data_IF_848390484467
#
_entry.id   IF_848390484467
#
_cell.length_a   1.000
_cell.length_b   1.000
_cell.length_c   1.000
_cell.angle_alpha   90.00
_cell.angle_beta   90.00
_cell.angle_gamma   90.00
#
_symmetry.space_group_name_H-M   'P 1'
#
loop_
_entity.id
_entity.type
_entity.pdbx_description
1 polymer ?
#
# COMPACT_ATOMS: atom_id res chain seq x y z
N UNK A 1 7.57 -19.65 -8.36
CA UNK A 1 8.55 -18.73 -8.84
C UNK A 1 7.86 -18.06 -9.78
N UNK A 2 8.00 -17.07 -9.48
CA UNK A 2 8.04 -15.38 -10.35
C UNK A 2 8.25 -15.86 -11.66
N UNK A 3 7.37 -15.12 -12.46
CA UNK A 3 7.83 -14.93 -14.09
C UNK A 3 8.99 -14.53 -14.87
N UNK A 4 9.85 -14.31 -15.46
CA UNK A 4 11.10 -14.15 -15.73
C UNK A 4 10.80 -12.12 -16.20
N UNK A 5 9.28 -12.30 -16.81
CA UNK A 5 8.98 -10.57 -16.88
C UNK A 5 8.75 -10.01 -15.34
N UNK A 6 8.06 -10.70 -14.96
CA UNK A 6 7.51 -10.28 -13.69
C UNK A 6 8.96 -9.92 -12.27
N UNK A 7 9.91 -10.64 -12.37
CA UNK A 7 11.52 -9.90 -12.09
C UNK A 7 11.69 -9.29 -12.23
N UNK A 8 12.06 -8.94 -13.98
CA UNK A 8 12.59 -7.76 -14.43
C UNK A 8 11.26 -7.05 -14.24
N UNK A 9 10.45 -6.70 -14.27
CA UNK A 9 9.81 -5.46 -13.41
C UNK A 9 9.74 -5.38 -12.80
N UNK A 10 9.86 -5.72 -11.53
CA UNK A 10 9.79 -5.94 -10.37
C UNK A 10 11.57 -5.14 -10.02
N UNK A 11 12.80 -5.53 -11.07
CA UNK A 11 13.86 -5.00 -10.61
C UNK A 11 13.81 -3.43 -11.38
N UNK A 12 13.47 -3.46 -12.38
CA UNK A 12 13.26 -2.17 -12.90
C UNK A 12 12.53 -1.12 -11.89
N UNK A 13 11.48 -1.63 -10.96
CA UNK A 13 10.82 -0.31 -10.30
C UNK A 13 10.98 -0.59 -8.49
N UNK A 14 12.45 -1.43 -8.97
CA UNK A 14 13.25 -1.23 -7.63
C UNK A 14 14.01 -0.07 -7.66
N UNK A 15 13.97 0.91 -7.89
CA UNK A 15 14.44 2.65 -7.94
C UNK A 15 14.14 3.37 -6.92
N UNK A 16 15.32 4.13 -5.97
CA UNK A 16 14.77 4.55 -4.88
C UNK A 16 14.67 6.19 -5.77
N UNK A 17 13.28 7.01 -5.11
CA UNK A 17 13.41 8.14 -6.00
C UNK A 17 14.82 9.02 -5.81
N UNK A 18 14.81 9.90 -7.02
CA UNK A 18 16.44 10.77 -6.91
C UNK A 18 16.25 12.06 -5.82
N UNK A 19 15.08 12.18 -5.63
CA UNK A 19 14.74 13.40 -4.44
C UNK A 19 14.95 12.89 -3.19
N UNK A 20 15.04 11.41 -2.84
CA UNK A 20 14.83 10.96 -1.44
C UNK A 20 16.48 10.52 -0.97
N UNK A 21 16.22 10.48 -0.12
CA UNK A 21 17.64 10.36 1.38
C UNK A 21 16.68 9.20 1.86
N UNK A 22 17.67 7.78 1.57
CA UNK A 22 17.30 6.53 2.62
C UNK A 22 18.13 5.96 3.13
N UNK A 23 18.03 5.19 4.77
CA UNK A 23 18.79 4.73 5.11
C UNK A 23 19.53 3.77 4.20
N UNK A 24 21.29 3.09 4.63
CA UNK A 24 21.66 2.24 4.30
C UNK A 24 21.11 0.66 4.34
N UNK A 25 19.98 0.60 4.66
CA UNK A 25 19.27 -0.71 4.58
C UNK A 25 18.42 -0.45 3.85
N UNK A 26 17.96 0.36 3.35
CA UNK A 26 17.03 0.61 2.32
C UNK A 26 18.16 0.75 1.18
N UNK A 27 18.82 1.55 1.16
CA UNK A 27 20.10 1.54 -0.06
C UNK A 27 20.14 -0.14 -0.41
N UNK A 28 20.45 -0.86 0.33
CA UNK A 28 20.85 -2.28 0.24
C UNK A 28 19.75 -3.23 -0.80
N UNK A 29 18.59 -3.01 -0.17
CA UNK A 29 16.89 -3.45 -0.62
C UNK A 29 17.65 -2.69 -2.04
N UNK A 30 17.27 -1.30 -2.55
CA UNK A 30 17.22 -0.52 -3.36
C UNK A 30 18.50 -1.32 -4.39
N UNK A 31 19.40 -2.43 -4.35
CA UNK A 31 20.53 -2.53 -4.83
C UNK A 31 20.34 -3.69 -5.37
N UNK A 32 19.15 -4.76 -4.64
CA UNK A 32 18.95 -5.85 -4.62
C UNK A 32 18.33 -6.03 -6.32
N UNK A 33 18.35 -6.94 -7.39
CA UNK A 33 17.79 -7.32 -8.55
C UNK A 33 17.61 -8.75 -8.63
N UNK A 34 16.76 -9.12 -9.24
CA UNK A 34 16.28 -10.23 -10.07
C UNK A 34 15.95 -11.44 -8.78
N UNK A 35 16.25 -12.46 -8.93
CA UNK A 35 16.55 -13.68 -8.35
C UNK A 35 16.99 -12.67 -6.54
N UNK A 36 17.86 -12.04 -6.63
CA UNK A 36 18.61 -11.57 -5.19
C UNK A 36 17.24 -10.74 -4.33
N UNK A 37 16.35 -10.20 -4.91
CA UNK A 37 15.13 -9.67 -4.22
C UNK A 37 13.93 -10.25 -3.70
N UNK A 38 14.28 -11.59 -4.72
CA UNK A 38 12.99 -12.68 -4.49
C UNK A 38 13.24 -13.36 -3.46
N UNK A 39 14.78 -13.52 -3.80
CA UNK A 39 15.50 -14.34 -2.15
C UNK A 39 15.66 -13.99 -0.64
N UNK A 40 16.04 -12.30 -1.42
CA UNK A 40 15.82 -11.60 0.00
C UNK A 40 14.06 -11.38 0.54
N UNK A 41 13.66 -11.66 -0.03
CA UNK A 41 12.12 -11.29 0.50
C UNK A 41 11.69 -12.94 1.07
N UNK A 42 11.76 -13.92 0.45
CA UNK A 42 11.47 -14.88 1.17
C UNK A 42 12.12 -15.48 2.55
N UNK A 43 13.63 -15.02 2.53
CA UNK A 43 14.20 -15.09 3.45
C UNK A 43 14.41 -14.38 4.77
N UNK A 44 14.05 -13.11 4.48
CA UNK A 44 14.15 -12.24 5.30
C UNK A 44 12.47 -11.72 5.67
N UNK A 45 11.71 -11.28 4.96
CA UNK A 45 10.40 -10.54 4.86
C UNK A 45 9.41 -11.76 4.88
N UNK A 46 8.88 -12.76 4.44
CA UNK A 46 8.03 -13.59 3.92
C UNK A 46 7.54 -14.34 5.70
N UNK A 47 6.41 -13.64 5.88
CA UNK A 47 6.16 -14.75 6.92
C UNK A 47 5.74 -16.45 6.74
N UNK A 48 5.72 -16.79 5.37
CA UNK A 48 5.31 -18.21 5.17
C UNK A 48 6.09 -18.93 3.57
N UNK A 49 6.17 -19.55 3.94
CA UNK A 49 6.82 -20.22 2.58
C UNK A 49 6.67 -19.93 1.26
N UNK A 50 4.99 -20.27 0.95
CA UNK A 50 4.22 -20.29 -0.52
C UNK A 50 3.89 -18.75 -0.75
N UNK A 51 4.67 -17.51 -0.03
CA UNK A 51 4.16 -16.52 -0.42
C UNK A 51 5.08 -16.06 -1.36
N UNK A 52 4.22 -15.50 -2.53
CA UNK A 52 5.53 -14.90 -3.56
C UNK A 52 5.32 -13.14 -3.32
N UNK A 53 6.19 -12.44 -4.03
CA UNK A 53 6.17 -11.44 -3.94
C UNK A 53 5.87 -10.94 -5.81
N UNK A 54 4.63 -10.18 -5.37
CA UNK A 54 3.81 -9.49 -6.52
C UNK A 54 4.11 -8.34 -7.33
N UNK A 55 4.37 -7.00 -6.65
CA UNK A 55 4.71 -5.67 -7.10
C UNK A 55 6.20 -5.05 -5.57
N UNK A 56 6.71 -4.04 -6.09
CA UNK A 56 7.40 -3.18 -5.44
C UNK A 56 7.10 -2.17 -5.84
N UNK A 57 7.11 -0.81 -4.71
CA UNK A 57 7.04 0.48 -5.17
C UNK A 57 7.58 1.03 -3.98
N UNK A 58 8.54 2.73 -4.16
CA UNK A 58 8.82 3.02 -3.00
C UNK A 58 7.54 4.42 -2.60
N UNK A 59 7.30 4.73 -1.97
CA UNK A 59 6.44 5.95 -1.03
C UNK A 59 6.53 6.14 0.34
N UNK A 60 6.96 7.54 0.23
CA UNK A 60 6.13 7.89 1.89
C UNK A 60 4.95 8.10 2.38
N UNK A 61 5.21 7.32 3.95
CA UNK A 61 3.94 6.52 4.16
C UNK A 61 3.95 7.39 5.62
N UNK A 62 2.24 7.62 5.95
CA UNK A 62 1.88 8.05 6.66
C UNK A 62 1.04 7.48 7.80
N UNK A 63 1.46 7.49 8.97
CA UNK A 63 0.62 6.13 10.15
C UNK A 63 -0.62 6.85 10.56
N UNK A 64 -1.73 6.64 10.53
CA UNK A 64 -2.95 7.27 11.11
C UNK A 64 -2.35 7.77 12.33
N UNK A 65 -1.94 7.09 13.86
CA UNK A 65 -1.55 7.12 14.83
C UNK A 65 -0.29 8.31 14.98
N UNK A 66 0.39 8.27 13.89
CA UNK A 66 1.49 9.53 13.72
C UNK A 66 1.23 10.13 12.63
N UNK A 67 0.41 10.84 11.91
CA UNK A 67 0.37 11.66 11.18
C UNK A 67 0.56 13.12 10.45
N UNK A 68 1.29 13.49 11.68
CA UNK A 68 2.55 14.10 11.45
C UNK A 68 4.18 13.81 11.15
N UNK A 69 4.24 13.03 10.80
CA UNK A 69 5.66 12.23 10.55
C UNK A 69 5.36 11.28 9.37
N UNK A 70 5.94 11.96 8.05
CA UNK A 70 6.27 11.23 6.80
C UNK A 70 7.74 10.18 6.76
N UNK A 71 7.27 9.14 6.31
CA UNK A 71 8.58 7.98 6.72
C UNK A 71 8.45 7.50 4.76
N UNK A 72 9.46 7.17 4.98
CA UNK A 72 10.67 6.84 3.51
C UNK A 72 9.94 5.34 3.36
N UNK A 73 9.02 4.56 2.75
CA UNK A 73 9.35 3.16 2.59
C UNK A 73 9.37 2.43 1.39
N UNK A 74 9.83 1.04 1.60
CA UNK A 74 9.93 0.33 0.38
C UNK A 74 8.29 -0.21 0.59
N UNK A 75 7.51 -0.25 -0.19
CA UNK A 75 6.53 -1.09 -0.12
C UNK A 75 6.52 -2.29 -1.13
N UNK A 76 5.99 -3.54 -0.45
CA UNK A 76 5.79 -4.99 -1.17
C UNK A 76 4.84 -5.51 -1.06
N UNK A 77 4.38 -6.07 -2.26
CA UNK A 77 2.90 -6.57 -2.05
C UNK A 77 3.27 -8.29 -2.68
N UNK A 78 2.79 -9.01 -1.73
CA UNK A 78 3.14 -10.07 -1.86
C UNK A 78 1.25 -11.07 -1.99
N UNK A 79 1.44 -12.25 -2.39
CA UNK A 79 0.06 -13.17 -2.28
C UNK A 79 -0.79 -12.93 -0.58
N UNK A 80 0.24 -12.70 -0.25
CA UNK A 80 -0.56 -12.65 1.65
C UNK A 80 -0.49 -11.56 2.07
N UNK A 81 0.19 -10.42 2.05
CA UNK A 81 0.23 -9.25 2.97
C UNK A 81 1.04 -8.22 2.11
N UNK A 82 0.64 -7.08 2.75
CA UNK A 82 1.50 -5.79 2.22
C UNK A 82 2.44 -5.22 3.06
N UNK A 83 3.84 -5.26 2.85
CA UNK A 83 4.76 -5.35 4.02
C UNK A 83 5.16 -3.88 3.28
N UNK A 84 5.65 -3.27 4.30
CA UNK A 84 6.18 -1.34 4.56
C UNK A 84 8.13 -2.46 5.36
N UNK A 85 9.35 -1.72 4.71
CA UNK A 85 10.32 -1.46 5.25
C UNK A 85 10.32 -0.12 5.21
N UNK A 86 10.20 -0.01 6.40
CA UNK A 86 10.11 1.87 6.82
C UNK A 86 11.76 1.90 7.05
N UNK A 87 12.27 2.97 6.30
CA UNK A 87 13.42 4.07 6.84
C UNK A 87 13.75 4.07 8.40
N UNK A 88 14.61 3.55 8.67
CA UNK A 88 15.33 3.43 10.25
C UNK A 88 15.57 4.70 10.73
N UNK A 89 16.06 6.04 9.87
CA UNK A 89 16.82 7.17 10.46
C UNK A 89 15.52 8.14 10.55
N UNK A 90 14.65 7.97 10.74
CA UNK A 90 13.52 8.62 11.95
C UNK A 90 14.09 8.32 13.41
N UNK A 91 13.86 6.47 13.74
CA UNK A 91 13.89 5.78 14.77
C UNK A 91 15.18 6.58 16.02
N UNK A 92 16.04 6.68 15.09
CA UNK A 92 17.78 7.22 15.94
C UNK A 92 17.96 8.45 15.97
N UNK A 93 16.47 9.42 15.88
CA UNK A 93 15.89 10.66 16.07
C UNK A 93 15.75 11.62 17.13
N UNK A 94 14.76 10.16 17.54
CA UNK A 94 13.45 10.79 18.66
C UNK A 94 13.37 9.43 19.43
N UNK A 95 14.01 9.28 20.57
CA UNK A 95 13.80 8.54 21.71
C UNK A 95 11.92 8.12 22.14
N UNK A 96 11.35 9.40 22.09
CA UNK A 96 10.21 9.17 22.91
C UNK A 96 9.11 8.69 21.58
N UNK A 97 9.61 8.36 20.50
CA UNK A 97 8.79 7.48 19.49
C UNK A 97 8.99 5.82 19.51
N UNK A 98 10.45 5.70 19.40
CA UNK A 98 11.07 4.28 19.62
C UNK A 98 9.94 3.48 20.47
N UNK A 99 9.16 3.80 21.30
CA UNK A 99 8.31 2.89 21.86
C UNK A 99 7.34 1.97 21.37
N UNK A 100 6.73 3.10 20.50
CA UNK A 100 5.68 2.50 19.72
C UNK A 100 5.58 1.55 18.31
N UNK A 101 6.87 2.00 17.87
CA UNK A 101 7.83 1.08 16.40
C UNK A 101 8.22 -0.43 17.44
N UNK A 102 8.69 -0.26 18.38
CA UNK A 102 9.52 -1.50 18.94
C UNK A 102 8.67 -2.22 19.81
N UNK A 103 7.50 -2.39 19.94
CA UNK A 103 6.65 -2.92 20.75
C UNK A 103 5.85 -4.44 19.94
N UNK A 104 5.93 -4.71 19.03
CA UNK A 104 5.45 -5.14 18.34
C UNK A 104 6.68 -6.41 17.34
N UNK A 105 7.68 -6.06 17.55
CA UNK A 105 8.61 -6.41 17.00
C UNK A 105 10.26 -7.04 17.85
N UNK A 106 9.74 -7.61 18.76
CA UNK A 106 10.48 -7.94 20.16
C UNK A 106 11.63 -9.46 19.25
N UNK A 107 11.17 -9.89 17.81
CA UNK A 107 12.21 -10.89 17.77
C UNK A 107 13.25 -10.88 16.92
N UNK A 108 13.53 -9.51 16.79
CA UNK A 108 14.60 -9.14 16.25
C UNK A 108 16.11 -9.81 16.25
N UNK A 109 15.91 -10.65 16.70
CA UNK A 109 17.72 -11.31 17.51
C UNK A 109 18.95 -11.78 16.44
N UNK A 110 19.81 -10.64 16.46
CA UNK A 110 21.42 -11.37 15.96
C UNK A 110 21.37 -11.67 14.04
N UNK A 111 21.56 -10.43 13.70
CA UNK A 111 22.63 -10.43 12.56
C UNK A 111 23.22 -8.83 11.91
N UNK A 112 24.04 -8.91 12.07
CA UNK A 112 24.70 -7.84 11.90
C UNK A 112 24.27 -6.75 11.08
N UNK A 113 22.96 -6.53 10.24
CA UNK A 113 22.45 -5.87 9.82
C UNK A 113 20.69 -5.54 10.10
N UNK A 114 20.32 -4.31 10.69
CA UNK A 114 19.94 -4.39 11.56
C UNK A 114 18.50 -3.74 10.22
N UNK A 115 17.51 -4.53 9.94
CA UNK A 115 16.76 -4.61 8.85
C UNK A 115 15.55 -3.20 9.29
N UNK A 116 15.22 -2.65 8.24
CA UNK A 116 14.49 -1.80 8.34
C UNK A 116 13.32 -1.85 9.19
N UNK A 117 12.63 -1.34 9.98
CA UNK A 117 11.26 -1.56 10.59
C UNK A 117 10.86 -1.70 9.57
N UNK A 118 9.86 -3.08 10.14
CA UNK A 118 9.03 -3.82 9.04
C UNK A 118 7.77 -3.97 9.51
N UNK A 119 6.60 -3.24 8.98
CA UNK A 119 5.49 -2.86 9.32
C UNK A 119 4.46 -3.83 8.33
N UNK A 120 4.08 -4.96 8.60
CA UNK A 120 3.05 -5.98 8.39
C UNK A 120 1.07 -5.61 8.23
N UNK A 121 0.90 -5.91 6.74
CA UNK A 121 -0.73 -5.56 7.31
C UNK A 121 -1.18 -7.28 6.10
N UNK A 122 -1.45 -8.27 6.75
CA UNK A 122 -1.79 -9.17 6.06
C UNK A 122 -3.21 -8.64 4.97
N UNK A 123 -3.22 -9.37 3.84
CA UNK A 123 -4.38 -9.21 2.96
C UNK A 123 -5.78 -9.37 3.58
N UNK A 124 -6.21 -10.32 4.00
CA UNK A 124 -7.00 -10.81 4.82
C UNK A 124 -7.71 -10.03 6.16
N UNK A 125 -6.67 -9.45 6.38
CA UNK A 125 -7.04 -8.22 7.22
C UNK A 125 -7.43 -6.49 6.93
N UNK A 126 -7.56 -6.47 5.22
CA UNK A 126 -7.33 -5.39 4.55
C UNK A 126 -8.71 -5.46 3.91
N UNK A 127 -9.57 -4.21 4.94
CA UNK A 127 -10.78 -3.67 4.85
C UNK A 127 -11.13 -2.82 3.55
N UNK A 128 -10.42 -1.50 3.43
CA UNK A 128 -10.62 -0.63 2.79
C UNK A 128 -9.62 -0.13 1.95
N UNK A 129 -9.51 0.34 0.87
CA UNK A 129 -8.42 1.34 -0.15
C UNK A 129 -9.30 2.29 -0.42
N UNK A 130 -8.50 3.40 0.02
CA UNK A 130 -9.31 4.87 -0.52
C UNK A 130 -7.90 5.42 -1.32
N UNK A 131 -8.63 5.94 -2.57
CA UNK A 131 -7.61 6.29 -3.43
C UNK A 131 -7.74 8.10 -3.30
N UNK A 132 -6.58 8.57 -2.77
CA UNK A 132 -6.99 10.00 -3.10
C UNK A 132 -7.27 10.59 -4.58
N UNK A 133 -7.13 12.08 -4.73
CA UNK A 133 -7.49 13.02 -5.47
C UNK A 133 -6.82 12.69 -6.54
N UNK A 134 -6.59 12.71 -7.67
CA UNK A 134 -5.67 12.56 -8.96
C UNK A 134 -4.69 11.39 -8.64
N UNK A 135 -5.29 10.61 -8.08
CA UNK A 135 -4.14 9.22 -8.04
C UNK A 135 -2.90 9.49 -7.14
N UNK A 136 -3.14 11.00 -6.19
CA UNK A 136 -1.53 11.15 -6.09
C UNK A 136 -1.31 10.36 -4.60
N UNK A 137 -2.33 9.50 -3.94
CA UNK A 137 -1.44 9.03 -3.24
C UNK A 137 -3.07 7.82 -2.83
N UNK A 138 -2.40 7.04 -2.08
CA UNK A 138 -3.93 5.64 -1.65
C UNK A 138 -3.54 5.41 0.21
N UNK A 139 -4.82 5.00 0.83
CA UNK A 139 -4.97 4.88 2.05
C UNK A 139 -5.43 3.30 2.44
N UNK A 140 -4.92 2.60 2.89
CA UNK A 140 -5.14 1.33 2.95
C UNK A 140 -5.28 0.87 4.65
N UNK A 141 -6.54 0.66 4.90
CA UNK A 141 -7.47 0.24 6.33
C UNK A 141 -7.65 -0.69 6.73
N UNK A 142 -7.05 -1.32 7.84
CA UNK A 142 -7.23 -2.65 7.83
C UNK A 142 -8.26 -2.86 9.81
N UNK A 143 -8.18 -3.84 10.48
CA UNK A 143 -8.94 -3.78 11.18
C UNK A 143 -9.17 -2.53 12.70
N UNK A 144 -7.95 -2.00 13.22
CA UNK A 144 -8.08 -1.17 14.17
C UNK A 144 -7.02 -0.06 13.52
N UNK A 145 -6.47 1.30 14.47
CA UNK A 145 -5.94 2.07 14.16
C UNK A 145 -4.69 2.34 13.55
N UNK A 146 -4.17 1.17 14.38
CA UNK A 146 -2.37 1.00 14.16
C UNK A 146 -2.41 0.19 12.54
N UNK A 147 -3.45 -0.59 11.93
CA UNK A 147 -3.71 -1.12 10.68
C UNK A 147 -4.06 -0.12 9.43
N UNK A 148 -3.86 1.43 9.51
CA UNK A 148 -4.10 1.84 9.09
C UNK A 148 -3.03 3.12 8.14
N UNK A 149 -2.52 3.57 7.19
CA UNK A 149 -1.43 3.71 6.50
C UNK A 149 -1.68 4.14 5.20
N UNK A 150 -1.42 5.57 4.71
CA UNK A 150 -1.57 6.56 3.71
C UNK A 150 -0.16 6.32 3.00
N UNK A 151 -0.29 6.27 2.02
CA UNK A 151 0.66 5.92 1.05
C UNK A 151 0.80 7.19 0.04
N UNK A 152 1.83 8.35 0.55
CA UNK A 152 1.95 9.31 -0.68
C UNK A 152 2.73 8.69 -1.64
N UNK A 153 2.40 8.52 -2.83
CA UNK A 153 2.91 8.16 -3.99
C UNK A 153 3.15 9.45 -4.62
N UNK A 154 2.51 10.36 -4.96
CA UNK A 154 2.67 11.39 -5.81
C UNK A 154 3.18 11.17 -7.55
N UNK A 155 2.48 9.90 -7.46
CA UNK A 155 2.52 9.71 -9.00
C UNK A 155 1.03 8.99 -9.42
N UNK A 156 -0.05 9.51 -10.48
CA UNK A 156 -0.56 8.75 -10.71
C UNK A 156 -0.62 7.11 -10.92
N UNK A 157 0.90 6.91 -12.30
CA UNK A 157 0.57 6.09 -12.81
C UNK A 157 1.12 4.83 -11.89
N UNK A 158 1.89 5.37 -10.47
CA UNK A 158 2.54 4.17 -9.46
C UNK A 158 1.39 3.94 -8.71
N UNK A 159 0.27 4.86 -8.34
CA UNK A 159 -0.81 4.37 -7.37
C UNK A 159 -1.41 3.43 -8.25
N UNK A 160 -1.75 3.66 -9.57
CA UNK A 160 -3.12 2.97 -10.24
C UNK A 160 -2.51 1.87 -10.73
N UNK A 161 -0.81 1.46 -10.89
CA UNK A 161 0.03 0.09 -11.40
C UNK A 161 -0.28 -0.84 -9.85
N UNK A 162 -0.06 -0.22 -8.78
CA UNK A 162 -0.08 -0.46 -7.30
C UNK A 162 -1.48 -1.30 -6.75
N UNK A 163 -2.65 -0.45 -7.45
CA UNK A 163 -3.96 -0.79 -6.74
C UNK A 163 -4.59 -2.06 -7.97
N UNK A 164 -3.88 -1.96 -9.40
CA UNK A 164 -4.24 -2.77 -10.23
C UNK A 164 -3.62 -3.86 -10.00
N UNK A 165 -2.41 -3.97 -9.55
CA UNK A 165 -1.46 -5.61 -9.00
C UNK A 165 -2.44 -6.01 -7.36
N UNK A 166 -2.89 -5.10 -6.37
CA UNK A 166 -3.12 -5.10 -5.38
C UNK A 166 -4.45 -6.01 -5.81
N UNK A 167 -5.61 -5.69 -6.68
CA UNK A 167 -6.74 -6.48 -7.00
C UNK A 167 -6.48 -8.00 -7.62
N UNK A 168 -5.77 -7.83 -8.83
CA UNK A 168 -4.84 -8.92 -9.37
C UNK A 168 -4.61 -9.90 -8.12
N UNK A 169 -4.36 -9.90 -7.01
CA UNK A 169 -4.18 -10.48 -5.82
C UNK A 169 -4.60 -11.07 -5.31
N UNK A 170 -5.69 -9.93 -4.49
CA UNK A 170 -6.55 -10.38 -3.91
C UNK A 170 -7.96 -11.15 -4.99
N UNK A 171 -8.09 -10.94 -5.98
CA UNK A 171 -8.67 -11.97 -6.81
C UNK A 171 -7.98 -13.33 -7.00
N UNK A 172 -7.12 -14.07 -5.96
CA UNK A 172 -6.57 -15.22 -5.94
C UNK A 172 -7.04 -15.68 -4.72
N UNK A 173 -7.58 -14.40 -4.13
CA UNK A 173 -8.13 -15.04 -2.25
C UNK A 173 -9.54 -15.14 -1.93
N UNK A 174 -10.14 -14.88 -3.51
CA UNK A 174 -11.37 -14.99 -3.46
C UNK A 174 -12.10 -16.24 -3.64
N UNK A 175 -12.49 -17.05 -2.41
CA UNK A 175 -12.86 -18.27 -2.53
C UNK A 175 -13.92 -18.69 -2.92
N UNK A 176 -14.83 -17.63 -3.65
CA UNK A 176 -16.43 -17.99 -4.18
C UNK A 176 -16.89 -16.70 -4.90
N UNK A 177 -17.36 -17.29 -6.00
CA UNK A 177 -18.35 -16.19 -7.13
C UNK A 177 -18.62 -15.18 -6.61
N UNK A 178 -18.69 -14.16 -6.76
CA UNK A 178 -19.11 -12.56 -6.30
C UNK A 178 -20.82 -13.01 -6.09
N UNK A 179 -21.45 -13.18 -5.13
CA UNK A 179 -23.14 -12.91 -5.82
C UNK A 179 -22.95 -11.60 -7.03
N UNK A 180 -24.13 -12.37 -7.89
CA UNK A 180 -24.44 -11.30 -8.67
C UNK A 180 -24.22 -9.55 -8.38
N UNK A 181 -23.67 -8.73 -8.98
CA UNK A 181 -24.41 -7.23 -8.31
C UNK A 181 -25.84 -7.44 -8.35
N UNK A 182 -26.07 -7.23 -7.40
CA UNK A 182 -27.84 -6.78 -7.48
C UNK A 182 -27.97 -5.83 -8.33
N UNK A 183 -28.70 -5.98 -9.44
CA UNK A 183 -28.82 -5.09 -10.58
C UNK A 183 -29.83 -3.53 -10.33
N UNK A 184 -28.83 -2.51 -9.71
CA UNK A 184 -29.27 -1.23 -9.10
C UNK A 184 -29.55 -0.98 -10.51
N UNK A 185 -30.51 -0.24 -10.92
CA UNK A 185 -31.59 0.05 -11.93
C UNK A 185 -30.72 1.50 -11.80
N UNK A 186 -30.41 1.46 -13.33
CA UNK A 186 -29.82 2.99 -13.34
C UNK A 186 -30.73 4.17 -13.20
N UNK A 187 -31.89 3.98 -12.20
CA UNK A 187 -32.89 5.44 -11.83
C UNK A 187 -32.88 5.10 -10.48
N UNK A 188 -32.12 4.28 -9.83
CA UNK A 188 -32.11 4.35 -8.12
C UNK A 188 -31.14 5.25 -7.77
N UNK A 189 -30.30 5.51 -8.54
CA UNK A 189 -28.79 6.44 -7.81
C UNK A 189 -29.63 8.10 -8.07
N UNK A 190 -30.95 8.08 -9.14
CA UNK A 190 -31.50 9.67 -9.22
C UNK A 190 -32.46 10.02 -7.86
N UNK A 191 -33.25 8.45 -7.37
CA UNK A 191 -34.38 8.86 -6.71
C UNK A 191 -34.22 8.88 -5.61
N UNK A 192 -32.74 9.14 -4.97
CA UNK A 192 -33.06 9.33 -3.44
C UNK A 192 -32.19 10.74 -2.80
N UNK A 193 -31.81 11.81 -3.64
CA UNK A 193 -31.27 13.17 -3.77
C UNK A 193 -32.26 13.91 -2.34
N UNK A 194 -32.23 13.34 -1.70
CA UNK A 194 -32.75 14.17 -0.71
C UNK A 194 -32.35 14.94 0.53
N UNK A 195 -30.79 14.79 0.36
CA UNK A 195 -29.39 15.16 1.40
C UNK A 195 -28.49 15.56 0.71
N UNK A 196 -28.15 16.41 0.58
CA UNK A 196 -27.01 17.55 -0.06
C UNK A 196 -25.60 16.49 0.39
N UNK A 197 -25.03 15.37 0.70
CA UNK A 197 -24.11 15.16 1.23
C UNK A 197 -23.63 14.30 0.13
N UNK A 198 -22.50 14.51 -0.57
CA UNK A 198 -21.61 14.13 -1.47
C UNK A 198 -21.56 12.58 -1.39
N UNK A 199 -21.67 11.56 -1.99
CA UNK A 199 -21.45 10.20 -1.43
C UNK A 199 -19.57 10.06 -2.78
N UNK A 200 -19.32 9.10 -2.07
CA UNK A 200 -17.68 8.18 -2.83
C UNK A 200 -18.02 7.51 -3.86
N UNK A 201 -17.46 7.27 -5.07
CA UNK A 201 -17.57 6.33 -5.50
C UNK A 201 -16.97 5.06 -4.83
N UNK A 202 -17.86 3.35 -4.51
CA UNK A 202 -17.39 2.62 -3.77
C UNK A 202 -17.44 1.15 -4.95
N UNK A 203 -16.59 0.78 -5.29
CA UNK A 203 -16.38 -0.77 -5.48
C UNK A 203 -15.98 -1.65 -4.62
N UNK A 204 -17.02 -2.52 -4.36
CA UNK A 204 -16.53 -3.50 -3.40
C UNK A 204 -15.84 -4.82 -4.13
N UNK A 205 -14.57 -5.60 -4.36
CA UNK A 205 -14.24 -6.59 -4.67
C UNK A 205 -14.91 -7.39 -4.54
N UNK A 206 -14.93 -8.58 -4.92
CA UNK A 206 -14.91 -10.14 -5.26
C UNK A 206 -14.38 -10.60 -3.29
N UNK A 207 -13.11 -10.42 -2.94
CA UNK A 207 -12.07 -10.71 -1.74
C UNK A 207 -13.36 -9.84 -0.41
N UNK A 208 -14.45 -8.85 -1.21
CA UNK A 208 -14.85 -8.48 0.14
C UNK A 208 -14.05 -7.00 0.58
N UNK A 209 -12.81 -6.48 -0.10
CA UNK A 209 -12.34 -5.53 -0.01
C UNK A 209 -12.77 -3.92 -0.97
N UNK A 210 -13.41 -3.29 0.05
CA UNK A 210 -13.98 -1.80 -0.70
C UNK A 210 -12.80 -0.75 -1.45
N UNK A 211 -12.93 -0.78 -2.44
CA UNK A 211 -11.86 0.50 -3.19
C UNK A 211 -12.68 1.82 -3.07
N UNK A 212 -12.74 2.58 -2.44
CA UNK A 212 -13.32 4.05 -2.28
C UNK A 212 -12.62 5.13 -3.18
N UNK A 213 -13.22 5.85 -4.03
CA UNK A 213 -12.60 6.97 -4.80
C UNK A 213 -12.94 8.00 -4.66
N UNK A 214 -12.37 9.60 -4.92
CA UNK A 214 -13.27 10.41 -5.03
C UNK A 214 -14.53 10.55 -5.82
N UNK A 215 -15.28 11.87 -5.23
CA UNK A 215 -16.42 11.91 -5.90
C UNK A 215 -16.31 12.98 -7.46
N UNK A 216 -16.55 12.54 -8.87
CA UNK A 216 -16.61 13.29 -10.05
C UNK A 216 -16.65 14.70 -9.90
N UNK A 217 -17.62 14.90 -9.28
CA UNK A 217 -17.77 16.46 -8.85
C UNK A 217 -16.77 17.21 -8.39
N UNK A 218 -16.12 16.40 -7.14
CA UNK A 218 -15.52 16.87 -6.45
C UNK A 218 -14.14 17.38 -7.31
N UNK A 219 -13.79 16.57 -8.01
CA UNK A 219 -12.61 16.33 -9.06
C UNK A 219 -12.98 17.97 -10.20
N UNK A 220 -14.00 18.09 -10.10
CA UNK A 220 -14.10 19.00 -11.66
C UNK A 220 -14.44 20.43 -10.81
N UNK A 221 -14.60 20.74 -9.70
CA UNK A 221 -14.80 21.60 -8.81
C UNK A 221 -13.25 22.14 -8.12
N UNK A 222 -12.69 21.30 -7.96
CA UNK A 222 -11.16 21.78 -7.72
C UNK A 222 -10.46 21.86 -9.30
N UNK A 223 -10.69 21.29 -10.38
CA UNK A 223 -9.66 21.65 -11.27
C UNK A 223 -10.58 22.90 -12.37
N UNK A 224 -11.70 23.39 -11.34
CA UNK A 224 -12.36 24.69 -12.25
C UNK A 224 -11.50 25.62 -11.39
N UNK A 225 -10.87 25.38 -10.28
CA UNK A 225 -10.49 26.52 -9.22
C UNK A 225 -9.17 26.51 -9.92
N UNK A 226 -8.44 25.77 -10.38
CA UNK A 226 -7.17 25.63 -10.79
C UNK A 226 -6.99 26.37 -11.93
N UNK A 227 -7.64 26.36 -12.58
CA UNK A 227 -7.92 26.48 -13.64
C UNK A 227 -8.18 28.31 -14.38
N UNK A 228 -8.31 29.16 -12.83
CA UNK A 228 -8.70 30.67 -13.03
C UNK A 228 -7.58 31.05 -12.65
#
# INVERSE_FOLDING_TARGET
YPSEFLMQKITEENQIPVHLHVSMSLQYVAGLKGNALVEFFHVNIAEVENEELRHLMWSSVLFYKTPSVEVMACVLLSTKAIYFLLDDSFIHADEHQSDFWNKENSDCDTSSFHLSCCFVLKLNDLQSVNVGLFDQYFRITGPSADHIVTCLTRDSYNTHTFIQQLMAVLSLLARTPSPEPVDKDFYSEFGSKNTGKMENYELIHSSRVKFIYPNEEEIGDLAFLVAE
#
